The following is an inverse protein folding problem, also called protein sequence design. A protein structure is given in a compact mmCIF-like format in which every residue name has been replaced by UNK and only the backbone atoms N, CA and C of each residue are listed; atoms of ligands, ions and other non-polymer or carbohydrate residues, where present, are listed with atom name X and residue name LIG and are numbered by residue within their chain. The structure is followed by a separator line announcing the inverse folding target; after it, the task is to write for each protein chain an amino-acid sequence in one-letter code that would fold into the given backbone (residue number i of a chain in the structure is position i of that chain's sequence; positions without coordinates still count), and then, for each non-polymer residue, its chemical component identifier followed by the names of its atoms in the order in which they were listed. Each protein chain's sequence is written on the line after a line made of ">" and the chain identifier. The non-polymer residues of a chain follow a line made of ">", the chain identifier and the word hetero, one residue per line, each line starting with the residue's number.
data_IF_638968177069
#
_entry.id   IF_638968177069
#
_cell.length_a   1.000
_cell.length_b   1.000
_cell.length_c   1.000
_cell.angle_alpha   90.00
_cell.angle_beta   90.00
_cell.angle_gamma   90.00
#
_symmetry.space_group_name_H-M   'P 1'
#
loop_
_entity.id
_entity.type
_entity.pdbx_description
1 polymer ?
#
# COMPACT_ATOMS: atom_id res chain seq x y z
N UNK A 1 -2.63 -7.72 4.63
CA UNK A 1 -3.61 -6.89 3.53
C UNK A 1 -4.99 -6.86 4.97
N UNK A 2 -5.81 -5.85 4.45
CA UNK A 2 -7.07 -6.29 5.15
C UNK A 2 -7.61 -7.16 4.95
N UNK A 3 -8.59 -7.38 5.87
CA UNK A 3 -9.79 -8.83 5.91
C UNK A 3 -10.89 -8.34 6.51
N UNK A 4 -11.87 -8.64 5.40
CA UNK A 4 -13.30 -7.96 5.21
C UNK A 4 -14.36 -8.53 5.99
N UNK A 5 -15.19 -8.87 6.63
CA UNK A 5 -16.14 -9.30 7.88
C UNK A 5 -17.00 -9.98 6.46
N UNK A 6 -17.57 -9.16 5.37
CA UNK A 6 -18.92 -9.18 4.40
C UNK A 6 -18.63 -8.63 3.57
N UNK A 7 -18.99 -9.45 2.49
CA UNK A 7 -19.17 -8.78 0.85
C UNK A 7 -19.52 -7.39 0.64
N UNK A 8 -20.69 -6.78 1.85
CA UNK A 8 -20.94 -5.05 1.52
C UNK A 8 -19.02 -4.38 2.15
N UNK A 9 -19.10 -5.03 2.93
CA UNK A 9 -17.30 -3.94 2.91
C UNK A 9 -16.36 -4.32 2.30
N UNK A 10 -16.31 -5.73 1.65
CA UNK A 10 -15.04 -5.45 0.51
C UNK A 10 -15.70 -4.53 -0.61
N UNK A 11 -17.11 -4.60 -1.42
CA UNK A 11 -17.93 -3.55 -1.86
C UNK A 11 -17.49 -1.85 -1.89
N UNK A 12 -17.68 -1.94 -0.72
CA UNK A 12 -17.28 -0.30 0.00
C UNK A 12 -15.58 -0.25 0.05
N UNK A 13 -14.97 -1.02 -0.22
CA UNK A 13 -13.17 -0.97 0.09
C UNK A 13 -13.10 -0.88 -1.56
N UNK A 14 -13.79 -1.29 -2.08
CA UNK A 14 -13.34 -1.11 -4.04
C UNK A 14 -13.76 0.20 -4.05
N UNK A 15 -14.80 0.77 -3.62
CA UNK A 15 -15.46 2.07 -4.37
C UNK A 15 -14.22 2.82 -3.68
N UNK A 16 -13.92 3.30 -2.40
CA UNK A 16 -13.15 3.85 -1.60
C UNK A 16 -11.55 3.81 -2.49
N UNK A 17 -11.03 2.47 -2.81
CA UNK A 17 -9.39 2.37 -2.54
C UNK A 17 -8.62 3.11 -3.20
N UNK A 18 -9.31 2.98 -4.57
CA UNK A 18 -8.74 3.75 -5.79
C UNK A 18 -8.75 5.45 -5.67
N UNK A 19 -10.25 5.78 -5.29
CA UNK A 19 -10.13 7.27 -5.02
C UNK A 19 -9.33 7.47 -4.26
N UNK A 20 -9.01 7.02 -2.64
CA UNK A 20 -7.57 7.41 -1.35
C UNK A 20 -6.68 7.47 -2.29
N UNK A 21 -6.46 6.31 -3.15
CA UNK A 21 -4.54 6.51 -3.72
C UNK A 21 -4.65 7.96 -4.62
N UNK A 22 -5.97 8.12 -5.52
CA UNK A 22 -5.18 9.14 -5.94
C UNK A 22 -5.74 10.60 -4.81
N UNK A 23 -6.36 10.64 -3.89
CA UNK A 23 -6.24 11.56 -3.20
C UNK A 23 -4.76 11.66 -1.99
N UNK A 24 -4.31 10.64 -1.89
CA UNK A 24 -2.83 10.76 -1.21
C UNK A 24 -1.63 10.97 -1.85
N UNK A 25 -1.72 10.34 -3.69
CA UNK A 25 -0.56 11.23 -4.46
C UNK A 25 -0.86 12.57 -4.64
N UNK A 26 -1.88 13.32 -4.50
CA UNK A 26 -2.24 14.68 -5.04
C UNK A 26 -1.52 15.50 -3.57
N UNK A 27 -1.98 15.12 -2.53
CA UNK A 27 -1.77 15.48 -1.12
C UNK A 27 -0.28 15.28 -1.01
N UNK A 28 0.59 14.28 -1.53
CA UNK A 28 2.33 14.21 -1.41
C UNK A 28 2.88 14.89 -1.92
N UNK A 29 2.04 15.40 -3.54
CA UNK A 29 2.74 16.15 -4.52
C UNK A 29 2.61 17.84 -3.73
N UNK A 30 1.57 17.81 -3.04
CA UNK A 30 1.38 19.36 -2.38
C UNK A 30 2.14 18.93 -1.58
N UNK A 31 2.86 18.30 -0.79
CA UNK A 31 3.46 18.34 0.46
C UNK A 31 5.42 18.52 0.18
N UNK A 32 5.27 17.65 -0.80
CA UNK A 32 6.69 18.15 -1.44
C UNK A 32 6.83 19.15 -1.93
N UNK A 33 6.05 19.64 -2.69
CA UNK A 33 6.39 21.28 -3.20
C UNK A 33 6.64 22.08 -2.08
N UNK A 34 6.25 21.81 -0.38
CA UNK A 34 6.27 23.13 0.05
C UNK A 34 7.60 22.66 1.27
N UNK A 35 7.89 21.03 1.21
CA UNK A 35 9.08 20.45 1.52
C UNK A 35 10.36 20.48 1.89
N UNK A 36 11.59 20.23 1.96
CA UNK A 36 12.40 20.32 1.93
C UNK A 36 13.16 19.06 0.97
N UNK A 37 12.25 17.87 1.16
CA UNK A 37 12.19 16.27 1.18
C UNK A 37 12.20 16.32 -0.56
N UNK A 38 13.17 15.06 -1.04
CA UNK A 38 12.52 14.79 -2.70
C UNK A 38 11.91 13.36 -2.66
N UNK A 39 11.02 13.50 -2.91
CA UNK A 39 9.95 11.90 -3.29
C UNK A 39 9.90 11.44 -4.80
N UNK A 40 10.78 10.10 -4.74
CA UNK A 40 10.40 9.39 -5.85
C UNK A 40 9.56 8.37 -5.71
N UNK A 41 8.98 7.74 -6.49
CA UNK A 41 8.01 6.34 -6.50
C UNK A 41 8.28 5.11 -6.77
N UNK A 42 8.19 4.05 -6.92
CA UNK A 42 8.60 3.09 -7.18
C UNK A 42 7.54 1.98 -6.38
N UNK A 43 7.59 0.86 -7.92
CA UNK A 43 6.96 -0.19 -7.82
C UNK A 43 7.84 -1.43 -7.19
N UNK A 44 6.91 -2.05 -5.99
CA UNK A 44 7.98 -3.36 -5.03
C UNK A 44 6.88 -4.25 -5.04
N UNK A 45 7.47 -5.65 -5.17
CA UNK A 45 6.94 -7.28 -4.55
C UNK A 45 6.55 -7.38 -2.99
N UNK A 46 5.45 -7.29 -2.36
CA UNK A 46 5.01 -7.37 -1.18
C UNK A 46 4.38 -8.58 -1.38
N UNK A 47 5.35 -9.19 -0.21
CA UNK A 47 4.69 -11.17 0.26
C UNK A 47 3.51 -10.87 1.49
N UNK A 48 3.16 -11.84 1.12
CA UNK A 48 1.85 -12.19 2.21
C UNK A 48 2.99 -12.31 4.04
N UNK A 49 2.24 -12.36 5.12
CA UNK A 49 2.87 -12.56 6.47
C UNK A 49 3.17 -13.93 6.10
N UNK A 50 4.25 -13.97 7.09
CA UNK A 50 4.71 -15.76 7.28
C UNK A 50 4.92 -16.16 6.30
N UNK A 51 5.07 -16.24 4.81
CA UNK A 51 6.33 -16.86 3.67
C UNK A 51 7.76 -16.38 4.14
N UNK A 52 8.28 -17.66 4.10
CA UNK A 52 9.72 -17.82 4.22
C UNK A 52 10.41 -17.38 3.62
N UNK A 53 11.71 -16.60 3.96
CA UNK A 53 12.36 -16.14 2.96
C UNK A 53 13.03 -17.15 1.72
N UNK A 54 13.26 -18.33 2.35
CA UNK A 54 13.88 -19.49 1.03
C UNK A 54 12.50 -19.54 0.45
N UNK A 55 11.67 -19.54 0.51
CA UNK A 55 10.32 -19.77 -0.71
C UNK A 55 10.18 -18.41 -1.55
N UNK A 56 10.21 -17.50 -0.91
CA UNK A 56 10.80 -16.07 -1.85
C UNK A 56 11.70 -16.24 -2.65
N UNK A 57 12.67 -16.54 -2.12
CA UNK A 57 14.06 -16.89 -2.69
C UNK A 57 14.04 -17.83 -4.13
N UNK A 58 13.57 -18.86 -3.68
CA UNK A 58 12.62 -20.08 -4.93
C UNK A 58 12.25 -19.62 -5.91
N UNK A 59 10.60 -18.41 -5.82
CA UNK A 59 9.96 -18.08 -6.35
C UNK A 59 10.63 -16.64 -7.07
N UNK A 60 11.42 -15.88 -6.21
CA UNK A 60 11.98 -14.99 -7.16
C UNK A 60 13.30 -15.42 -7.96
N UNK A 61 13.62 -16.83 -8.30
CA UNK A 61 14.27 -17.13 -9.03
C UNK A 61 13.40 -18.09 -10.37
N UNK A 62 13.10 -18.36 -10.00
CA UNK A 62 11.66 -19.05 -10.90
C UNK A 62 11.62 -17.82 -12.21
N UNK A 63 10.85 -16.61 -11.27
CA UNK A 63 10.37 -15.85 -12.01
C UNK A 63 11.83 -14.79 -12.72
N UNK A 64 12.99 -14.90 -12.15
CA UNK A 64 13.98 -14.62 -13.32
C UNK A 64 14.23 -15.39 -14.35
N UNK A 65 14.07 -16.60 -14.20
CA UNK A 65 14.84 -17.71 -15.36
C UNK A 65 13.47 -18.00 -16.17
N UNK A 66 12.31 -17.53 -15.93
CA UNK A 66 10.67 -17.23 -16.94
C UNK A 66 11.27 -16.42 -17.97
N UNK A 67 11.78 -14.77 -17.72
CA UNK A 67 12.56 -14.15 -18.41
C UNK A 67 13.00 -14.17 -19.85
N UNK A 68 13.85 -15.55 -19.35
CA UNK A 68 14.68 -15.86 -20.44
C UNK A 68 14.78 -17.55 -20.87
N UNK A 69 13.46 -17.67 -20.43
CA UNK A 69 12.75 -19.12 -20.93
C UNK A 69 12.48 -19.47 -22.25
N UNK A 70 13.03 -20.43 -23.27
CA UNK A 70 12.35 -21.39 -23.79
C UNK A 70 10.83 -21.52 -23.84
N UNK A 71 9.93 -21.48 -24.66
CA UNK A 71 8.77 -21.78 -24.52
C UNK A 71 8.37 -23.10 -23.80
N UNK A 72 9.21 -24.03 -23.97
CA UNK A 72 9.18 -25.47 -22.83
C UNK A 72 9.80 -25.25 -21.51
N UNK A 73 10.43 -24.50 -21.30
CA UNK A 73 11.08 -24.54 -20.15
C UNK A 73 10.19 -23.37 -19.22
N UNK A 74 9.49 -22.23 -20.19
CA UNK A 74 8.52 -21.72 -19.93
C UNK A 74 7.13 -22.44 -18.73
N UNK A 75 6.67 -23.41 -19.78
CA UNK A 75 5.90 -23.99 -19.26
C UNK A 75 6.04 -25.09 -17.90
N UNK A 76 7.16 -25.56 -17.63
CA UNK A 76 7.38 -26.18 -16.72
C UNK A 76 8.09 -24.89 -15.44
N UNK A 77 8.38 -23.48 -15.99
CA UNK A 77 8.57 -22.72 -14.45
C UNK A 77 7.18 -22.42 -14.57
N UNK A 78 6.12 -21.79 -15.20
CA UNK A 78 5.16 -21.47 -14.50
C UNK A 78 4.25 -22.38 -13.71
N UNK A 79 4.24 -23.54 -14.23
CA UNK A 79 4.01 -24.57 -13.32
C UNK A 79 4.04 -24.70 -12.01
N UNK A 80 5.74 -24.55 -11.98
CA UNK A 80 5.98 -24.72 -10.58
C UNK A 80 5.76 -22.94 -9.64
N UNK A 81 5.92 -21.92 -10.22
CA UNK A 81 5.40 -21.01 -9.63
C UNK A 81 3.81 -20.85 -9.46
N UNK A 82 2.84 -21.58 -10.16
CA UNK A 82 1.53 -21.86 -9.68
C UNK A 82 1.72 -22.29 -8.22
N UNK A 83 2.69 -23.03 -7.93
CA UNK A 83 2.18 -23.99 -6.36
C UNK A 83 2.95 -22.96 -5.30
N UNK A 84 3.89 -22.41 -6.05
CA UNK A 84 4.60 -21.03 -4.86
C UNK A 84 3.81 -19.81 -4.35
N UNK A 85 3.44 -19.37 -3.23
CA UNK A 85 3.26 -18.13 -2.66
C UNK A 85 3.53 -17.14 -4.11
N UNK A 86 2.84 -15.93 -4.17
CA UNK A 86 3.31 -15.19 -5.58
C UNK A 86 2.77 -13.49 -4.31
N UNK A 87 3.66 -12.65 -5.01
CA UNK A 87 4.28 -11.58 -4.39
C UNK A 87 3.09 -10.53 -5.16
N UNK A 88 2.05 -9.64 -4.47
CA UNK A 88 1.14 -8.64 -5.15
C UNK A 88 1.98 -7.55 -5.51
N UNK A 89 1.66 -6.55 -6.06
CA UNK A 89 2.16 -5.49 -6.50
C UNK A 89 2.39 -4.40 -5.50
N UNK A 90 2.91 -3.74 -4.65
CA UNK A 90 3.20 -2.46 -3.69
C UNK A 90 3.81 -1.18 -4.36
N UNK A 91 3.49 -0.20 -4.02
CA UNK A 91 3.70 1.18 -4.24
C UNK A 91 4.06 1.98 -2.89
N UNK A 92 5.36 2.16 -2.68
CA UNK A 92 5.92 3.21 -2.23
C UNK A 92 7.02 4.31 -2.57
N UNK A 93 6.16 5.44 -1.79
CA UNK A 93 6.89 6.56 -1.90
C UNK A 93 8.75 6.98 -1.52
N UNK A 94 9.60 7.07 -2.00
CA UNK A 94 10.72 7.24 -1.14
C UNK A 94 11.06 8.55 -0.63
N UNK A 95 11.53 8.57 -0.18
CA UNK A 95 11.61 10.35 0.63
C UNK A 95 13.17 10.37 0.95
N UNK A 96 13.39 11.22 0.54
CA UNK A 96 14.98 11.39 0.93
C UNK A 96 15.34 12.95 1.34
N UNK A 97 16.06 13.12 2.02
CA UNK A 97 16.81 14.39 2.30
C UNK A 97 18.40 13.99 2.81
N UNK A 98 19.29 14.24 2.66
CA UNK A 98 20.89 14.47 2.84
C UNK A 98 20.59 12.76 3.11
N UNK A 99 21.16 12.93 3.97
CA UNK A 99 21.92 11.13 4.38
C UNK A 99 20.38 10.51 5.06
N UNK A 100 19.13 11.01 4.63
CA UNK A 100 17.91 10.36 5.70
C UNK A 100 17.60 9.95 4.22
N UNK A 101 17.06 8.37 4.26
CA UNK A 101 16.33 7.90 3.48
C UNK A 101 14.84 7.00 4.45
N UNK A 102 14.00 7.67 3.56
CA UNK A 102 12.61 6.95 4.60
C UNK A 102 11.60 6.54 3.43
N UNK A 103 10.74 5.08 3.56
CA UNK A 103 10.13 4.57 2.35
C UNK A 103 8.96 4.92 3.28
N UNK A 104 7.82 4.66 2.80
CA UNK A 104 6.45 4.94 3.06
C UNK A 104 5.66 4.36 1.94
N UNK A 105 4.65 3.27 2.87
CA UNK A 105 3.77 2.44 1.49
C UNK A 105 2.62 2.98 1.59
N UNK A 106 2.45 2.60 0.22
CA UNK A 106 1.05 3.68 0.26
C UNK A 106 -0.05 3.62 0.50
N UNK A 107 0.00 1.80 0.06
CA UNK A 107 -1.37 0.92 -0.04
C UNK A 107 -2.06 1.12 1.68
N UNK A 108 -0.69 1.26 2.40
CA UNK A 108 -1.05 1.10 3.90
C UNK A 108 -1.83 2.27 4.88
N UNK A 109 -0.99 3.26 3.63
CA UNK A 109 -1.38 4.39 3.95
C UNK A 109 -3.10 4.84 3.88
N UNK A 110 -3.09 4.22 2.74
CA UNK A 110 -4.69 4.16 1.88
C UNK A 110 -5.93 3.35 3.32
N UNK A 111 -5.18 2.33 3.40
CA UNK A 111 -6.14 1.70 4.39
C UNK A 111 -6.09 2.34 5.69
N UNK A 112 -5.29 2.76 6.00
CA UNK A 112 -5.47 4.12 7.46
C UNK A 112 -6.64 4.82 6.86
N UNK A 113 -6.37 5.20 5.77
CA UNK A 113 -8.06 6.01 5.19
C UNK A 113 -9.25 5.58 5.24
N UNK A 114 -8.77 5.06 4.78
CA UNK A 114 -10.47 4.20 4.38
C UNK A 114 -11.13 3.44 5.60
N UNK A 115 -9.99 3.02 6.21
CA UNK A 115 -10.27 2.20 7.73
C UNK A 115 -10.75 2.45 9.00
N UNK A 116 -10.91 1.92 9.77
CA UNK A 116 -11.18 2.88 11.12
C UNK A 116 -10.73 2.14 12.38
N UNK A 117 -10.03 1.24 12.67
CA UNK A 117 -9.64 0.07 13.12
C UNK A 117 -8.40 -0.39 12.72
N UNK A 118 -7.85 -0.11 11.16
CA UNK A 118 -6.50 -0.24 10.63
C UNK A 118 -5.07 -0.21 11.16
N UNK A 119 -4.95 0.81 12.24
CA UNK A 119 -3.87 1.41 12.90
C UNK A 119 -3.73 0.49 14.23
N UNK A 120 -4.41 -0.81 14.61
CA UNK A 120 -4.59 -1.31 15.88
C UNK A 120 -3.81 -2.55 15.55
N UNK A 121 -3.76 -2.72 14.20
CA UNK A 121 -3.49 -4.38 14.02
C UNK A 121 -2.08 -4.88 13.93
N UNK A 122 -0.94 -3.85 14.73
CA UNK A 122 0.61 -4.25 14.72
C UNK A 122 0.89 -5.72 15.68
N UNK A 123 -0.36 -6.57 16.42
CA UNK A 123 -0.66 -7.43 17.00
C UNK A 123 -0.10 -8.54 16.61
N UNK A 124 -0.08 -8.78 14.93
CA UNK A 124 -0.08 -9.83 14.40
C UNK A 124 -1.56 -11.01 13.99
N UNK A 125 -2.12 -10.03 14.94
CA UNK A 125 -3.93 -10.70 14.79
C UNK A 125 -4.14 -9.89 13.07
N UNK A 126 -4.62 -10.73 12.27
CA UNK A 126 -5.45 -9.76 11.03
C UNK A 126 -6.91 -9.84 11.50
N UNK A 127 -7.03 -8.76 12.78
CA UNK A 127 -8.92 -8.51 12.80
C UNK A 127 -9.08 -8.21 11.67
N UNK A 128 -10.64 -8.18 11.69
CA UNK A 128 -11.20 -8.03 10.39
C UNK A 128 -11.48 -6.29 10.69
N UNK A 129 -11.39 -5.75 9.09
CA UNK A 129 -11.51 -4.07 8.86
C UNK A 129 -13.04 -3.63 8.95
N UNK A 130 -13.34 -2.33 9.52
CA UNK A 130 -14.22 -1.57 8.92
C UNK A 130 -13.99 -0.58 8.69
N UNK A 131 -14.84 -0.72 7.53
CA UNK A 131 -15.02 0.72 6.52
C UNK A 131 -15.58 1.75 7.23
N UNK A 132 -14.45 3.11 6.95
CA UNK A 132 -15.45 4.27 7.44
C UNK A 132 -16.04 5.00 6.60
N UNK A 133 -17.59 4.50 6.84
CA UNK A 133 -18.36 5.25 5.68
C UNK A 133 -18.62 6.49 6.14
N UNK A 134 -18.77 7.05 6.69
CA UNK A 134 -18.27 8.77 6.89
C UNK A 134 -17.40 9.24 5.50
N UNK A 135 -16.87 8.34 4.69
CA UNK A 135 -16.41 8.89 3.21
C UNK A 135 -17.41 8.41 1.95
N UNK A 136 -18.60 7.85 2.59
CA UNK A 136 -19.53 7.39 1.53
C UNK A 136 -20.45 8.76 1.78
N UNK A 137 -21.09 9.32 0.34
CA UNK A 137 -22.51 10.38 1.20
C UNK A 137 -23.79 9.37 0.83
N UNK A 138 -24.85 10.18 0.99
CA UNK A 138 -26.51 9.97 1.02
C UNK A 138 -26.62 8.65 -0.41
N UNK A 139 -25.94 9.23 -1.40
CA UNK A 139 -26.44 8.54 -2.10
C UNK A 139 -25.16 6.87 -2.82
N UNK A 140 -24.57 6.76 -1.73
CA UNK A 140 -23.61 5.78 -1.75
C UNK A 140 -22.52 5.89 -2.47
N UNK A 141 -22.25 7.00 -3.07
CA UNK A 141 -21.16 7.39 -3.64
C UNK A 141 -20.09 8.04 -2.97
N UNK A 142 -18.85 7.78 -3.35
CA UNK A 142 -17.87 8.82 -2.88
C UNK A 142 -18.18 9.98 -2.13
N UNK A 143 -17.91 10.30 -1.15
CA UNK A 143 -17.89 11.82 -0.70
C UNK A 143 -16.26 12.19 -0.39
N UNK A 144 -16.20 12.59 -1.75
CA UNK A 144 -15.09 13.34 -2.25
C UNK A 144 -14.16 14.38 -1.23
N UNK A 145 -15.29 15.01 -0.59
CA UNK A 145 -14.64 16.26 0.14
C UNK A 145 -14.30 16.07 1.40
N UNK A 146 -14.47 14.58 2.38
CA UNK A 146 -14.38 13.69 3.02
C UNK A 146 -13.25 13.13 2.67
N UNK A 147 -13.29 12.31 1.96
CA UNK A 147 -12.06 12.02 1.50
C UNK A 147 -10.55 12.77 1.25
N UNK A 148 -11.12 13.77 0.44
CA UNK A 148 -9.85 14.41 0.25
C UNK A 148 -9.09 15.21 1.96
N UNK A 149 -9.76 15.89 2.58
CA UNK A 149 -9.58 16.00 3.91
C UNK A 149 -9.05 15.15 4.81
N UNK A 150 -9.51 13.81 4.71
CA UNK A 150 -8.87 12.68 5.58
C UNK A 150 -7.18 12.36 5.04
N UNK A 151 -7.44 12.28 3.62
CA UNK A 151 -5.91 12.39 2.84
C UNK A 151 -4.97 13.19 3.06
N UNK A 152 -5.24 14.89 3.21
CA UNK A 152 -4.79 15.59 3.91
C UNK A 152 -4.21 15.37 4.68
N UNK A 153 -4.63 15.02 5.92
CA UNK A 153 -4.54 14.82 7.48
C UNK A 153 -3.40 13.60 7.75
N UNK A 154 -3.83 12.56 6.85
CA UNK A 154 -2.73 11.54 7.09
C UNK A 154 -1.32 11.81 6.30
N UNK A 155 -1.65 12.40 5.23
CA UNK A 155 -0.30 12.95 4.20
C UNK A 155 0.84 13.29 5.30
N UNK A 156 -0.23 14.79 6.08
CA UNK A 156 0.38 15.84 6.33
C UNK A 156 0.84 15.08 7.89
N UNK A 157 0.05 14.01 8.90
CA UNK A 157 1.31 13.70 9.81
C UNK A 157 2.43 12.52 9.28
N UNK A 158 2.12 11.91 8.18
CA UNK A 158 3.61 11.60 7.75
C UNK A 158 5.06 12.54 7.64
N UNK A 159 4.69 14.13 7.18
CA UNK A 159 5.63 14.88 6.65
C UNK A 159 5.84 15.54 8.03
N UNK A 160 4.77 15.68 9.19
CA UNK A 160 5.47 15.87 10.58
C UNK A 160 5.92 15.18 10.99
N UNK A 161 6.18 14.04 11.08
CA UNK A 161 6.94 12.97 11.62
C UNK A 161 8.65 12.97 11.01
N UNK A 162 8.83 13.30 9.50
CA UNK A 162 10.21 13.67 9.01
C UNK A 162 10.43 14.53 9.72
N UNK A 163 9.99 16.19 9.76
CA UNK A 163 10.26 16.81 10.32
C UNK A 163 11.06 16.77 11.82
N UNK A 164 10.27 15.93 12.75
CA UNK A 164 10.85 15.14 13.67
C UNK A 164 12.30 15.15 13.71
N UNK A 165 12.31 13.73 13.23
CA UNK A 165 13.21 12.57 12.57
C UNK A 165 14.88 13.61 12.07
N UNK A 166 14.46 14.72 11.64
CA UNK A 166 15.72 15.47 10.70
C UNK A 166 16.15 16.65 12.17
N UNK A 167 14.78 17.07 12.90
CA UNK A 167 15.28 17.64 14.43
C UNK A 167 15.81 17.29 15.23
N UNK A 168 15.83 15.78 15.54
CA UNK A 168 16.22 15.24 16.42
C UNK A 168 17.97 14.52 16.70
#
# INVERSE_FOLDING_TARGET
>A
MPKFANPETWQQAELLMQPAFIRVIDNIRKQLEQSSWKGTYRDVQVWAEGIPEETKAIALHLQQQLADATPEQAADIEEQLARLPQPYPGYELCLQKHDHQINVDLWQLCYQICFRNYAQLESGETEVVEIDTNLIDETGDVDWQQLDAKAQQFVGRVFDELSAIVNS
#
